data_IF_328367277305
#
_entry.id   IF_328367277305
#
_cell.length_a   1.000
_cell.length_b   1.000
_cell.length_c   1.000
_cell.angle_alpha   90.00
_cell.angle_beta   90.00
_cell.angle_gamma   90.00
#
_symmetry.space_group_name_H-M   'P 1'
#
loop_
_entity.id
_entity.type
_entity.pdbx_description
1 polymer ?
#
# COMPACT_ATOMS: atom_id res chain seq x y z
N UNK A 1 -4.79 11.14 13.28
CA UNK A 1 -4.28 9.96 12.51
C UNK A 1 -3.20 10.10 11.61
N UNK A 2 -1.36 9.80 11.49
CA UNK A 2 -0.45 10.31 11.02
C UNK A 2 -0.65 9.45 9.73
N UNK A 3 -0.45 10.23 8.60
CA UNK A 3 -0.43 9.66 7.23
C UNK A 3 1.22 8.87 7.06
N UNK A 4 0.84 7.99 6.16
CA UNK A 4 2.25 7.91 5.52
C UNK A 4 3.53 7.91 4.89
N UNK A 5 3.10 9.20 4.67
CA UNK A 5 4.13 10.19 4.04
C UNK A 5 4.96 10.89 5.06
N UNK A 6 4.00 10.91 6.05
CA UNK A 6 4.86 11.91 7.69
C UNK A 6 5.34 11.02 8.36
N UNK A 7 4.99 9.87 7.91
CA UNK A 7 6.00 8.91 9.17
C UNK A 7 7.33 8.11 8.39
N UNK A 8 7.58 8.18 7.02
CA UNK A 8 8.74 7.32 6.67
C UNK A 8 9.11 8.76 4.93
N UNK A 9 10.10 8.67 4.94
CA UNK A 9 10.74 9.58 3.60
C UNK A 9 9.78 9.70 2.10
N UNK A 10 8.87 9.19 2.28
CA UNK A 10 8.10 8.89 0.87
C UNK A 10 8.34 9.84 -0.37
N UNK A 11 8.74 9.59 -1.41
CA UNK A 11 8.96 9.96 -2.96
C UNK A 11 7.41 10.48 -3.45
N UNK A 12 6.64 10.66 -2.76
CA UNK A 12 5.39 11.49 -3.35
C UNK A 12 4.89 12.71 -1.94
N UNK A 13 5.86 13.19 -1.08
CA UNK A 13 5.96 13.98 -0.30
C UNK A 13 5.38 15.50 -0.82
N UNK A 14 4.30 15.77 -0.46
CA UNK A 14 4.43 17.70 -1.33
C UNK A 14 4.30 17.46 -2.72
N UNK A 15 3.97 16.22 -2.96
CA UNK A 15 3.39 16.29 -3.99
C UNK A 15 1.88 16.71 -4.71
N UNK A 16 1.26 16.78 -5.55
CA UNK A 16 -0.01 17.20 -5.62
C UNK A 16 -1.15 15.31 -5.73
N UNK A 17 -1.56 15.31 -4.69
CA UNK A 17 -2.23 13.60 -4.25
C UNK A 17 -3.03 13.26 -5.33
N UNK A 18 -3.71 14.01 -6.24
CA UNK A 18 -4.78 13.34 -7.21
C UNK A 18 -3.77 13.11 -8.25
N UNK A 19 -2.40 13.54 -8.52
CA UNK A 19 -1.61 13.09 -9.57
C UNK A 19 -0.42 11.79 -9.08
N UNK A 20 -0.64 11.31 -7.94
CA UNK A 20 -0.16 10.38 -7.49
C UNK A 20 -0.48 8.86 -8.04
N UNK A 21 0.37 8.12 -8.39
CA UNK A 21 0.44 6.36 -8.37
C UNK A 21 -0.21 5.41 -7.28
N UNK A 22 0.81 6.51 -6.01
CA UNK A 22 0.29 5.50 -4.88
C UNK A 22 -1.10 5.79 -4.54
N UNK A 23 -1.77 4.70 -4.16
CA UNK A 23 -3.24 4.82 -3.82
C UNK A 23 -3.48 5.03 -2.07
N UNK A 24 -2.49 4.87 -1.17
CA UNK A 24 -2.38 5.74 -0.50
C UNK A 24 -2.04 6.86 -0.36
N UNK A 25 -1.14 7.43 -0.68
CA UNK A 25 -0.93 8.42 -0.81
C UNK A 25 -2.18 9.53 -1.77
N UNK A 26 -2.82 9.07 -2.82
CA UNK A 26 -4.00 9.52 -2.98
C UNK A 26 -5.05 9.79 -2.02
N UNK A 27 -5.08 8.94 -1.37
CA UNK A 27 -6.33 9.18 -0.70
C UNK A 27 -6.17 9.86 0.67
N UNK A 28 -4.91 10.60 1.01
CA UNK A 28 -4.33 10.94 1.52
C UNK A 28 -3.95 9.90 3.25
N UNK A 29 -3.67 8.91 2.77
CA UNK A 29 -4.36 8.16 4.24
C UNK A 29 -3.14 7.14 5.04
N UNK A 30 -3.01 5.89 5.34
CA UNK A 30 -2.12 5.22 5.84
C UNK A 30 -1.98 3.92 5.24
N UNK A 31 -0.60 3.32 5.08
CA UNK A 31 -1.40 1.68 4.05
C UNK A 31 -1.76 0.65 5.04
N UNK A 32 -1.62 0.67 6.15
CA UNK A 32 -2.36 -0.65 7.42
C UNK A 32 -4.07 0.02 7.48
N UNK A 33 -4.65 0.96 6.90
CA UNK A 33 -5.96 1.27 6.80
C UNK A 33 -6.21 1.26 5.49
N UNK A 34 -5.63 1.28 4.48
CA UNK A 34 -6.22 1.10 3.17
C UNK A 34 -6.75 -0.23 2.93
N UNK A 35 -7.68 -0.28 2.35
CA UNK A 35 -8.20 -1.48 1.82
C UNK A 35 -7.21 -2.02 0.36
N UNK A 36 -6.33 -2.75 0.44
CA UNK A 36 -5.29 -3.18 0.07
C UNK A 36 -6.31 -3.86 -1.12
N UNK A 37 -6.47 -5.00 -0.28
CA UNK A 37 -7.31 -6.29 -1.17
C UNK A 37 -8.93 -5.90 -1.77
N UNK A 38 -9.39 -4.95 -1.66
CA UNK A 38 -10.28 -4.08 -2.33
C UNK A 38 -9.98 -3.44 -3.91
N UNK A 39 -8.70 -2.64 -3.00
CA UNK A 39 -7.74 -1.82 -4.40
C UNK A 39 -7.54 -3.19 -5.66
N UNK A 40 -6.72 -3.87 -4.72
CA UNK A 40 -6.03 -4.90 -5.69
C UNK A 40 -6.58 -6.32 -6.53
N UNK A 41 -8.31 -6.37 -5.84
CA UNK A 41 -9.48 -7.22 -6.06
C UNK A 41 -10.32 -5.58 -7.36
N UNK A 42 -9.84 -5.18 -7.44
CA UNK A 42 -10.82 -3.97 -8.60
C UNK A 42 -10.00 -3.66 -9.60
N UNK A 43 -8.12 -4.10 -9.43
CA UNK A 43 -7.66 -4.23 -10.51
C UNK A 43 -7.56 -4.91 -11.74
N UNK A 44 -8.20 -4.33 -12.64
CA UNK A 44 -7.94 -5.45 -14.14
C UNK A 44 -6.46 -6.16 -14.42
N UNK A 45 -6.35 -7.18 -14.54
CA UNK A 45 -5.40 -8.43 -15.07
C UNK A 45 -4.56 -8.06 -15.71
N UNK A 46 -3.17 -7.69 -15.28
CA UNK A 46 -2.24 -7.02 -16.53
C UNK A 46 -1.14 -6.41 -15.16
N UNK A 47 -0.65 -5.85 -16.24
CA UNK A 47 1.24 -5.42 -15.67
C UNK A 47 1.03 -4.38 -14.15
N UNK A 48 0.31 -3.49 -14.44
CA UNK A 48 -0.19 -2.68 -13.11
C UNK A 48 -0.63 -3.33 -11.89
N UNK A 49 -1.27 -4.57 -11.95
CA UNK A 49 -1.32 -5.32 -10.49
C UNK A 49 -0.12 -6.19 -10.38
N UNK A 50 0.21 -6.68 -11.42
CA UNK A 50 1.55 -7.33 -10.97
C UNK A 50 2.38 -6.55 -9.84
N UNK A 51 2.73 -5.15 -10.88
CA UNK A 51 3.39 -4.23 -9.68
C UNK A 51 3.27 -3.95 -8.70
N UNK A 52 2.09 -4.10 -8.67
CA UNK A 52 1.26 -3.43 -7.02
C UNK A 52 1.36 -4.51 -5.66
N UNK A 53 1.35 -6.11 -6.74
CA UNK A 53 1.39 -6.90 -5.68
C UNK A 53 3.14 -7.18 -5.05
N UNK A 54 3.82 -6.59 -6.27
CA UNK A 54 5.12 -6.79 -6.00
C UNK A 54 5.88 -5.73 -5.23
N UNK A 55 5.26 -4.37 -5.56
CA UNK A 55 5.35 -3.40 -4.23
C UNK A 55 4.73 -3.77 -3.29
N UNK A 56 3.67 -4.32 -2.50
CA UNK A 56 3.28 -4.46 -1.53
C UNK A 56 3.91 -5.91 -0.71
N UNK A 57 4.09 -6.65 -1.69
CA UNK A 57 4.68 -8.15 -0.80
C UNK A 57 6.57 -7.97 -0.78
N UNK A 58 6.92 -7.17 -1.95
CA UNK A 58 8.74 -7.26 -1.45
C UNK A 58 9.15 -5.59 -0.91
N UNK A 59 8.56 -4.88 -0.72
CA UNK A 59 9.22 -3.53 -0.53
C UNK A 59 8.21 -3.23 0.83
N UNK A 60 7.03 -3.86 1.43
CA UNK A 60 6.27 -3.32 2.75
C UNK A 60 6.57 -3.58 3.73
N UNK A 61 7.26 -4.93 3.63
CA UNK A 61 8.41 -6.11 4.80
C UNK A 61 9.51 -4.33 5.30
N UNK A 62 9.99 -3.88 4.43
CA UNK A 62 10.97 -2.90 4.78
C UNK A 62 10.92 -1.54 5.83
N UNK A 63 8.94 -1.43 5.80
CA UNK A 63 8.69 0.28 6.02
C UNK A 63 8.73 0.17 7.07
N UNK A 64 8.81 1.37 8.07
CA UNK A 64 8.67 0.82 9.78
C UNK A 64 7.30 1.09 9.77
N UNK A 65 6.20 1.59 9.28
CA UNK A 65 4.72 1.75 9.26
C UNK A 65 4.60 0.00 9.29
N UNK A 66 4.77 -0.98 7.95
CA UNK A 66 4.79 -2.06 8.23
C UNK A 66 4.85 -2.49 9.38
N UNK A 67 6.31 -2.20 10.10
CA UNK A 67 6.76 -2.89 11.63
C UNK A 67 5.98 -2.78 12.76
N UNK A 68 5.23 -1.61 12.51
CA UNK A 68 4.57 -0.84 13.55
C UNK A 68 2.90 -1.93 13.69
N UNK A 69 2.69 -2.25 12.47
CA UNK A 69 1.19 -3.05 12.32
C UNK A 69 1.42 -4.17 11.86
N UNK A 70 2.87 -4.94 12.12
CA UNK A 70 3.33 -6.21 11.17
C UNK A 70 2.16 -7.05 11.12
N UNK A 71 1.18 -7.03 12.21
CA UNK A 71 0.15 -8.34 12.68
C UNK A 71 -1.03 -7.72 11.44
N UNK A 72 -1.95 -6.85 11.51
CA UNK A 72 -2.63 -6.72 10.52
C UNK A 72 -2.38 -6.70 8.95
N UNK A 73 -0.67 -6.11 8.76
CA UNK A 73 -0.56 -6.16 6.96
C UNK A 73 0.29 -7.61 7.20
N UNK A 74 0.03 -8.12 7.57
CA UNK A 74 0.42 -9.86 7.62
C UNK A 74 -0.91 -10.35 6.87
N UNK A 75 -1.49 -10.33 7.78
CA UNK A 75 -3.50 -10.54 7.17
C UNK A 75 -3.98 -10.10 5.91
N UNK A 76 -3.23 -8.79 5.61
CA UNK A 76 -3.54 -7.96 4.15
C UNK A 76 -2.26 -8.86 3.22
N UNK A 77 -1.12 -9.14 3.73
CA UNK A 77 -0.32 -9.89 2.55
C UNK A 77 -1.07 -10.93 2.22
N UNK A 78 -1.02 -12.11 3.33
CA UNK A 78 -1.89 -13.48 3.07
C UNK A 78 -3.23 -13.30 2.06
N UNK A 79 -4.13 -12.23 2.36
CA UNK A 79 -5.65 -12.43 1.50
C UNK A 79 -4.60 -11.81 0.39
N UNK A 80 -4.07 -10.95 -0.33
CA UNK A 80 -3.48 -10.71 -1.19
C UNK A 80 -2.62 -12.06 -2.23
N UNK A 81 -1.74 -12.83 -1.46
CA UNK A 81 -1.53 -14.02 -2.22
C UNK A 81 -2.35 -15.00 -2.25
N UNK A 82 -3.42 -15.44 -1.26
CA UNK A 82 -4.36 -16.48 -1.36
C UNK A 82 -5.42 -16.31 -2.14
N UNK A 83 -6.34 -14.81 -2.13
CA UNK A 83 -7.19 -14.95 -3.04
C UNK A 83 -6.59 -15.20 -4.89
N UNK A 84 -7.10 -16.60 -4.85
CA UNK A 84 -7.62 -16.78 -5.92
C UNK A 84 -8.97 -16.44 -6.63
#
# INVERSE_FOLDING_TARGET
MKKCFELIPCPYRGKDPHLSDCPVYARQSTCWIFDWVGFYQSMANGEDKKHWLHAMVDMCRECEVYREHAEEMEEVLKSLIYCE
#
